data_IF_962944696071
#
_entry.id   IF_962944696071
#
_cell.length_a   1.000
_cell.length_b   1.000
_cell.length_c   1.000
_cell.angle_alpha   90.00
_cell.angle_beta   90.00
_cell.angle_gamma   90.00
#
_symmetry.space_group_name_H-M   'P 1'
#
loop_
_entity.id
_entity.type
_entity.pdbx_description
1 polymer ?
#
# COMPACT_ATOMS: atom_id res chain seq x y z
N UNK A 1 -30.02 -22.59 5.60
CA UNK A 1 -29.57 -22.90 4.07
C UNK A 1 -28.27 -21.77 4.57
N UNK A 2 -26.68 -22.24 4.95
CA UNK A 2 -25.92 -21.41 5.75
C UNK A 2 -24.97 -20.76 4.36
N UNK A 3 -24.85 -19.38 3.76
CA UNK A 3 -24.56 -18.72 3.08
C UNK A 3 -22.69 -19.23 2.93
N UNK A 4 -22.38 -20.22 2.99
CA UNK A 4 -20.59 -20.33 2.47
C UNK A 4 -19.84 -19.21 1.82
N UNK A 5 -19.34 -18.69 2.43
CA UNK A 5 -18.45 -17.73 1.96
C UNK A 5 -17.72 -17.95 0.46
N UNK A 6 -17.78 -17.29 -0.81
CA UNK A 6 -17.45 -17.45 -1.70
C UNK A 6 -15.73 -18.00 -1.75
N UNK A 7 -15.16 -18.42 -2.53
CA UNK A 7 -13.57 -18.65 -2.32
C UNK A 7 -12.79 -17.35 -2.66
N UNK A 8 -13.25 -16.63 -2.84
CA UNK A 8 -12.45 -15.21 -3.35
C UNK A 8 -12.32 -14.17 -1.86
N UNK A 9 -13.19 -15.20 -1.05
CA UNK A 9 -13.08 -13.98 0.37
C UNK A 9 -12.16 -14.67 1.67
N UNK A 10 -11.68 -15.64 1.33
CA UNK A 10 -10.84 -17.23 2.09
C UNK A 10 -9.35 -16.58 2.43
N UNK A 11 -8.77 -15.52 1.79
CA UNK A 11 -7.32 -15.62 1.70
C UNK A 11 -7.22 -14.29 2.21
N UNK A 12 -7.72 -13.45 3.11
CA UNK A 12 -7.70 -11.73 3.47
C UNK A 12 -7.89 -11.84 5.03
N UNK A 13 -8.34 -12.80 5.70
CA UNK A 13 -8.85 -12.30 7.24
C UNK A 13 -8.59 -13.45 8.42
N UNK A 14 -7.87 -14.65 8.02
CA UNK A 14 -7.48 -15.51 8.77
C UNK A 14 -6.40 -15.91 8.94
N UNK A 15 -5.61 -14.81 9.22
CA UNK A 15 -4.42 -14.34 9.71
C UNK A 15 -4.06 -14.16 11.27
N UNK A 16 -3.69 -15.03 11.72
CA UNK A 16 -3.03 -14.93 13.00
C UNK A 16 -1.92 -14.93 13.41
N UNK A 17 -1.34 -14.52 14.84
CA UNK A 17 0.04 -14.42 15.43
C UNK A 17 0.15 -15.23 16.70
N UNK A 18 0.62 -16.59 16.66
CA UNK A 18 0.01 -17.69 17.69
C UNK A 18 -1.33 -18.18 18.21
N UNK A 19 -1.55 -17.86 16.89
CA UNK A 19 -3.77 -18.54 17.04
C UNK A 19 -4.02 -17.04 17.35
N UNK A 20 -3.70 -15.83 17.82
CA UNK A 20 -4.60 -14.87 18.06
C UNK A 20 -4.42 -13.77 16.88
N UNK A 21 -5.80 -14.02 16.68
CA UNK A 21 -6.26 -12.49 15.16
C UNK A 21 -6.24 -11.41 15.92
N UNK A 22 -5.42 -10.17 15.79
CA UNK A 22 -5.35 -8.95 15.78
C UNK A 22 -6.55 -7.99 15.38
N UNK A 23 -7.90 -7.47 16.22
CA UNK A 23 -8.30 -6.41 15.83
C UNK A 23 -7.81 -5.24 15.31
N UNK A 24 -8.17 -4.80 14.12
CA UNK A 24 -7.70 -3.30 13.51
C UNK A 24 -7.48 -2.33 14.59
N UNK A 25 -7.84 -2.47 15.81
CA UNK A 25 -8.46 -1.46 16.80
C UNK A 25 -6.84 -1.82 17.38
N UNK A 26 -6.81 -3.33 18.17
CA UNK A 26 -5.39 -3.58 18.79
C UNK A 26 -4.19 -3.51 17.61
N UNK A 27 -4.25 -3.70 16.28
CA UNK A 27 -2.86 -3.23 15.62
C UNK A 27 -2.62 -1.40 15.75
N UNK A 28 -3.85 -0.90 15.60
CA UNK A 28 -3.65 0.89 16.30
C UNK A 28 -2.87 1.13 17.13
N UNK A 29 -3.41 0.20 18.41
CA UNK A 29 -2.83 0.33 19.87
C UNK A 29 -1.23 0.19 19.64
N UNK A 30 -0.76 -0.75 19.20
CA UNK A 30 0.47 -1.50 19.43
C UNK A 30 1.51 -0.58 18.01
N UNK A 31 0.62 0.59 16.88
CA UNK A 31 1.36 0.92 16.25
C UNK A 31 1.59 2.67 17.01
N UNK A 32 0.69 3.03 17.90
CA UNK A 32 0.33 4.47 18.73
C UNK A 32 1.83 4.76 19.16
N UNK A 33 2.48 4.12 20.06
CA UNK A 33 4.24 4.70 20.33
C UNK A 33 5.49 4.95 19.11
N UNK A 34 5.15 4.55 18.10
CA UNK A 34 5.53 5.03 16.67
C UNK A 34 5.10 5.83 16.53
N UNK A 35 4.25 6.64 16.62
CA UNK A 35 3.47 8.24 15.89
C UNK A 35 4.55 8.61 16.18
N UNK A 36 5.37 9.17 14.85
CA UNK A 36 6.07 10.11 14.83
C UNK A 36 5.33 11.34 14.24
N UNK A 37 6.18 12.35 14.06
CA UNK A 37 5.53 14.01 12.99
C UNK A 37 6.17 13.48 11.53
N UNK A 38 6.20 12.47 11.26
CA UNK A 38 7.01 12.60 10.16
C UNK A 38 5.99 12.23 8.63
N UNK A 39 6.03 13.32 8.43
CA UNK A 39 5.38 13.11 6.83
C UNK A 39 3.66 13.36 7.03
N UNK A 40 3.31 13.62 6.16
CA UNK A 40 1.48 13.72 6.15
C UNK A 40 0.82 12.89 4.99
N UNK A 41 -0.44 12.41 4.90
CA UNK A 41 -1.22 12.64 3.47
C UNK A 41 -2.05 13.44 3.95
N UNK A 42 -2.19 14.40 2.76
CA UNK A 42 -2.95 15.49 2.33
C UNK A 42 -4.25 15.09 1.19
N UNK A 43 -5.72 16.09 1.63
CA UNK A 43 -6.41 15.73 0.59
C UNK A 43 -7.09 17.02 0.43
N UNK A 44 -6.74 17.54 -0.88
CA UNK A 44 -7.21 18.75 -1.47
C UNK A 44 -8.55 17.95 -2.52
N UNK A 45 -9.60 18.95 -2.24
CA UNK A 45 -10.80 18.47 -3.23
C UNK A 45 -10.95 19.37 -4.22
N UNK A 46 -10.96 19.46 -5.41
CA UNK A 46 -11.48 20.51 -6.56
C UNK A 46 -13.09 20.37 -6.68
N UNK A 47 -13.36 21.55 -7.56
CA UNK A 47 -14.87 21.57 -7.95
C UNK A 47 -15.44 21.03 -8.67
N UNK A 48 -14.62 20.31 -9.39
CA UNK A 48 -15.15 19.37 -10.36
C UNK A 48 -15.34 17.98 -9.43
N UNK A 49 -14.91 18.00 -8.38
CA UNK A 49 -15.30 16.79 -7.70
C UNK A 49 -14.50 15.33 -7.37
N UNK A 50 -12.91 15.93 -7.82
CA UNK A 50 -12.19 15.21 -8.04
C UNK A 50 -11.20 15.22 -6.27
N UNK A 51 -10.88 14.28 -5.87
CA UNK A 51 -10.19 14.07 -4.67
C UNK A 51 -8.28 13.84 -5.43
N UNK A 52 -7.86 15.24 -4.68
CA UNK A 52 -6.06 14.61 -4.74
C UNK A 52 -5.39 14.54 -3.31
N UNK A 53 -5.14 13.12 -3.46
CA UNK A 53 -4.30 12.84 -2.53
C UNK A 53 -3.14 12.77 -1.81
N UNK A 54 -2.02 13.31 -1.51
CA UNK A 54 -0.91 13.68 -1.35
C UNK A 54 -0.22 13.14 -0.86
N UNK A 55 0.85 11.93 -0.69
CA UNK A 55 1.69 11.55 0.13
C UNK A 55 3.15 11.99 0.15
N UNK A 56 2.97 12.86 1.44
CA UNK A 56 4.08 14.46 1.69
C UNK A 56 4.85 13.81 2.95
N UNK A 57 6.11 13.35 2.37
CA UNK A 57 7.49 12.35 2.87
C UNK A 57 8.75 12.97 2.14
N UNK A 58 9.03 14.14 1.52
CA UNK A 58 9.64 14.27 0.67
C UNK A 58 11.39 14.00 0.87
N UNK A 59 11.54 14.23 2.23
CA UNK A 59 12.91 13.73 2.44
C UNK A 59 12.88 11.83 2.83
N UNK A 60 12.62 11.58 3.02
CA UNK A 60 12.05 10.01 2.62
C UNK A 60 11.98 9.37 0.63
N UNK A 61 11.62 10.12 -0.07
CA UNK A 61 10.92 10.27 -0.90
C UNK A 61 9.34 8.98 -1.04
N UNK A 62 8.57 10.02 -0.16
CA UNK A 62 7.39 9.94 0.77
C UNK A 62 7.04 8.14 1.30
N UNK A 63 8.25 8.01 1.75
CA UNK A 63 8.14 6.46 2.62
C UNK A 63 7.38 7.11 3.68
N UNK A 64 6.45 5.76 3.89
CA UNK A 64 5.10 5.89 4.92
C UNK A 64 5.44 5.56 6.55
N UNK A 65 5.11 6.73 7.17
CA UNK A 65 5.16 6.45 8.36
C UNK A 65 4.00 6.40 8.85
N UNK A 66 3.63 5.55 10.42
CA UNK A 66 2.56 5.73 11.06
C UNK A 66 1.47 6.63 11.15
N UNK A 67 2.06 8.35 11.41
CA UNK A 67 1.39 8.72 10.71
C UNK A 67 0.67 9.01 9.54
N UNK A 68 1.41 8.76 8.58
CA UNK A 68 1.04 8.61 7.25
C UNK A 68 -0.27 7.62 6.84
N UNK A 69 -0.22 6.51 7.75
CA UNK A 69 -1.01 5.21 7.86
C UNK A 69 -2.24 5.92 8.43
N UNK A 70 -2.74 6.33 9.20
CA UNK A 70 -3.48 7.00 9.91
C UNK A 70 -4.25 8.12 9.58
N UNK A 71 -3.42 9.23 8.58
CA UNK A 71 -4.15 9.95 7.58
C UNK A 71 -4.69 9.33 6.72
N UNK A 72 -3.67 8.28 5.86
CA UNK A 72 -4.67 7.39 4.83
C UNK A 72 -6.11 7.04 5.09
N UNK A 73 -5.77 6.34 6.28
CA UNK A 73 -7.33 5.69 6.80
C UNK A 73 -8.99 6.66 7.16
N UNK A 74 -7.93 7.84 7.69
CA UNK A 74 -9.19 8.72 7.78
C UNK A 74 -9.25 9.34 6.15
N UNK A 75 -8.69 9.97 5.69
CA UNK A 75 -8.90 10.61 4.18
C UNK A 75 -9.82 9.06 3.08
N UNK A 76 -9.49 8.28 3.50
CA UNK A 76 -10.36 6.93 3.20
C UNK A 76 -11.59 7.04 3.38
N UNK A 77 -12.01 7.31 5.08
CA UNK A 77 -13.22 7.28 5.19
C UNK A 77 -14.27 8.72 5.12
N UNK A 78 -12.99 9.83 4.78
CA UNK A 78 -13.99 10.90 4.43
C UNK A 78 -14.32 10.95 2.79
N UNK A 79 -13.93 10.05 1.94
CA UNK A 79 -14.00 9.87 0.40
C UNK A 79 -15.08 9.08 0.38
N UNK A 80 -15.39 7.88 0.95
CA UNK A 80 -16.69 7.30 1.49
C UNK A 80 -17.83 7.83 1.74
N UNK A 81 -17.36 9.67 2.12
CA UNK A 81 -18.62 10.25 3.05
C UNK A 81 -19.11 11.04 1.66
N UNK A 82 -18.35 11.33 1.24
CA UNK A 82 -18.53 12.09 0.27
C UNK A 82 -18.47 11.95 -1.14
N UNK A 83 -20.04 12.30 -1.49
CA UNK A 83 -20.92 11.78 -2.36
C UNK A 83 -21.06 12.25 -3.56
N UNK A 84 -20.34 13.53 -3.83
CA UNK A 84 -20.14 14.31 -4.71
C UNK A 84 -18.99 14.09 -5.96
N UNK A 85 -18.14 13.18 -4.48
CA UNK A 85 -16.58 12.29 -5.50
C UNK A 85 -17.08 11.64 -6.49
N UNK A 86 -16.23 11.95 -7.69
CA UNK A 86 -16.17 11.33 -8.79
C UNK A 86 -15.35 10.44 -9.01
N UNK A 87 -13.71 10.82 -8.23
CA UNK A 87 -12.44 9.84 -8.42
C UNK A 87 -11.80 10.30 -7.84
N UNK A 88 -10.79 9.76 -7.14
CA UNK A 88 -9.21 10.32 -6.39
C UNK A 88 -8.02 9.89 -7.13
N UNK A 89 -7.06 11.02 -7.22
CA UNK A 89 -5.36 10.76 -7.94
C UNK A 89 -4.81 10.74 -6.54
N UNK A 90 -4.01 9.71 -6.36
CA UNK A 90 -2.86 9.33 -5.15
C UNK A 90 -1.67 9.76 -6.26
N UNK A 91 -1.11 10.55 -5.28
CA UNK A 91 0.48 10.88 -5.71
C UNK A 91 1.24 11.25 -4.54
N UNK A 92 2.75 11.66 -5.20
CA UNK A 92 3.89 12.07 -3.93
C UNK A 92 4.12 13.36 -4.33
N UNK A 93 4.65 14.02 -3.44
CA UNK A 93 5.84 15.36 -3.72
C UNK A 93 7.04 15.29 -3.93
N UNK A 94 7.55 16.14 -3.88
CA UNK A 94 9.05 16.30 -5.22
C UNK A 94 9.07 15.62 -5.96
N UNK A 95 7.89 15.46 -7.11
CA UNK A 95 8.26 14.21 -7.67
C UNK A 95 8.04 12.72 -7.37
N UNK A 96 7.95 12.23 -6.35
CA UNK A 96 8.24 10.61 -6.23
C UNK A 96 7.10 10.33 -5.82
N UNK A 97 6.35 9.18 -6.45
CA UNK A 97 5.34 8.47 -5.91
C UNK A 97 5.48 8.21 -4.47
N UNK A 98 6.36 7.21 -4.21
CA UNK A 98 6.54 6.32 -2.55
C UNK A 98 7.70 5.40 -2.81
N UNK A 99 8.61 5.61 -1.91
CA UNK A 99 10.08 4.38 -1.49
C UNK A 99 9.46 3.39 -0.90
N UNK A 100 8.28 3.39 -0.24
CA UNK A 100 7.92 2.19 0.66
C UNK A 100 7.02 2.66 1.98
N UNK A 101 7.32 1.58 2.90
CA UNK A 101 7.56 1.64 4.67
C UNK A 101 8.75 2.54 4.90
N UNK A 102 8.52 3.53 5.79
CA UNK A 102 9.98 4.01 6.79
C UNK A 102 10.89 2.80 6.94
N UNK A 103 12.08 2.68 6.67
CA UNK A 103 13.13 2.30 7.19
C UNK A 103 13.45 2.36 8.46
N UNK A 104 13.65 3.26 9.17
CA UNK A 104 13.64 3.74 10.28
C UNK A 104 12.84 3.49 11.84
N UNK A 105 11.62 3.15 10.85
CA UNK A 105 10.26 2.51 11.69
C UNK A 105 10.02 1.09 11.49
N UNK A 106 10.21 0.77 10.57
CA UNK A 106 10.92 -0.97 9.93
C UNK A 106 11.73 -1.19 11.31
N UNK A 107 12.82 -0.59 11.61
CA UNK A 107 13.95 -1.09 12.32
C UNK A 107 13.45 -0.79 14.08
N UNK A 108 12.85 0.02 14.27
CA UNK A 108 12.80 0.57 15.46
C UNK A 108 11.37 -0.55 16.09
N UNK A 109 10.82 -1.00 15.00
CA UNK A 109 9.30 -2.03 14.97
C UNK A 109 9.99 -3.65 14.64
N UNK A 110 11.13 -4.23 14.77
CA UNK A 110 11.78 -5.39 14.43
C UNK A 110 11.36 -6.10 15.11
N UNK A 111 10.71 -6.64 15.45
CA UNK A 111 10.03 -7.57 16.45
C UNK A 111 8.61 -8.46 15.44
N UNK A 112 8.33 -9.46 15.69
CA UNK A 112 7.30 -10.31 14.66
C UNK A 112 5.77 -9.41 15.07
N UNK A 113 5.58 -9.43 16.72
CA UNK A 113 4.17 -8.79 17.06
C UNK A 113 4.13 -7.45 16.04
N UNK A 114 5.02 -6.16 16.03
CA UNK A 114 5.26 -5.52 15.25
C UNK A 114 4.07 -5.12 13.95
N UNK A 115 5.24 -6.30 13.63
CA UNK A 115 5.51 -6.38 11.83
C UNK A 115 3.79 -6.63 11.82
N UNK A 116 3.24 -7.57 12.47
CA UNK A 116 1.93 -8.25 12.23
C UNK A 116 1.40 -7.10 12.78
N UNK A 117 1.34 -6.15 13.69
CA UNK A 117 0.27 -5.03 13.81
C UNK A 117 0.57 -4.35 12.53
N UNK A 118 1.51 -4.29 11.94
CA UNK A 118 1.63 -2.85 10.70
C UNK A 118 0.89 -3.31 9.31
N UNK A 119 1.21 -5.15 9.02
CA UNK A 119 0.41 -5.30 8.12
C UNK A 119 -1.05 -5.52 8.35
N UNK A 120 -1.63 -6.07 9.40
CA UNK A 120 -3.26 -5.65 9.32
C UNK A 120 -3.61 -4.37 9.87
N UNK A 121 -2.78 -3.54 10.27
CA UNK A 121 -3.38 -2.48 10.29
C UNK A 121 -2.96 -1.69 8.37
N UNK A 122 -2.28 -1.61 7.74
CA UNK A 122 -1.83 -0.97 6.78
C UNK A 122 -2.66 -1.56 5.30
N UNK A 123 -3.19 -3.13 5.79
CA UNK A 123 -3.61 -3.98 4.51
C UNK A 123 -5.14 -3.85 5.24
N UNK A 124 -5.48 -3.45 6.29
CA UNK A 124 -7.03 -2.97 6.39
C UNK A 124 -7.43 -1.71 5.87
N UNK A 125 -6.64 -0.71 5.56
CA UNK A 125 -6.51 0.58 4.85
C UNK A 125 -6.89 0.25 3.01
N UNK A 126 -5.82 -0.36 2.89
CA UNK A 126 -5.72 -0.23 1.89
C UNK A 126 -6.91 -1.43 1.02
N UNK A 127 -7.45 -2.05 1.68
CA UNK A 127 -8.71 -2.70 1.35
C UNK A 127 -9.72 -1.90 1.32
N UNK A 128 -9.89 -0.98 2.42
CA UNK A 128 -10.99 0.03 2.55
C UNK A 128 -11.15 0.73 1.52
N UNK A 129 -9.38 1.11 1.19
CA UNK A 129 -9.25 2.07 -0.09
C UNK A 129 -10.08 1.68 -1.64
N UNK A 130 -9.33 0.58 -1.76
CA UNK A 130 -9.70 -0.17 -2.38
C UNK A 130 -11.24 -0.58 -2.88
N UNK A 131 -12.26 -0.49 -2.02
CA UNK A 131 -13.68 -0.73 -1.77
C UNK A 131 -14.69 0.62 -2.31
N UNK A 132 -13.36 1.76 -2.11
CA UNK A 132 -14.14 2.89 -2.33
C UNK A 132 -15.06 2.66 -3.77
N UNK A 133 -16.46 3.60 -3.58
CA UNK A 133 -17.58 2.95 -4.70
C UNK A 133 -16.95 4.94 -5.34
N UNK A 134 -15.59 4.68 -6.02
CA UNK A 134 -15.52 5.82 -6.81
C UNK A 134 -13.93 5.14 -7.32
N UNK A 135 -13.84 5.96 -8.58
CA UNK A 135 -12.50 5.23 -9.74
C UNK A 135 -11.44 6.36 -8.99
N UNK A 136 -10.48 5.19 -8.80
CA UNK A 136 -9.16 5.14 -7.69
C UNK A 136 -7.42 5.55 -8.58
N UNK A 137 -6.95 6.82 -8.95
CA UNK A 137 -5.85 6.42 -9.85
C UNK A 137 -4.37 6.84 -8.85
N UNK A 138 -3.34 5.61 -8.74
CA UNK A 138 -2.25 5.74 -8.30
C UNK A 138 -1.24 6.70 -9.81
N UNK A 139 -1.19 8.16 -9.13
CA UNK A 139 0.05 8.75 -10.55
C UNK A 139 1.60 8.74 -10.28
N UNK A 140 2.20 7.91 -11.19
CA UNK A 140 3.62 7.46 -10.38
C UNK A 140 4.22 8.38 -11.10
N UNK A 141 5.22 8.88 -10.85
CA UNK A 141 6.30 9.62 -11.03
C UNK A 141 7.87 9.26 -10.53
N UNK A 142 8.94 9.82 -10.97
CA UNK A 142 10.12 9.91 -10.45
C UNK A 142 10.77 8.81 -10.29
N UNK A 143 11.40 8.31 -9.49
CA UNK A 143 11.70 6.95 -8.69
C UNK A 143 10.45 6.14 -8.42
N UNK A 144 9.32 6.38 -8.78
CA UNK A 144 7.93 5.11 -9.08
C UNK A 144 7.50 4.87 -7.40
N UNK A 145 7.05 3.44 -7.80
CA UNK A 145 6.30 2.84 -6.15
C UNK A 145 7.05 1.88 -6.25
N UNK A 146 7.84 1.63 -5.01
CA UNK A 146 8.98 0.81 -4.19
C UNK A 146 8.58 0.45 -3.07
N UNK A 147 8.54 -0.94 -2.83
CA UNK A 147 8.29 -1.95 -1.84
C UNK A 147 6.70 -1.82 -1.74
N UNK A 148 6.65 -1.14 -0.08
CA UNK A 148 5.48 -1.09 0.24
C UNK A 148 4.47 0.16 -0.62
N UNK A 149 5.45 1.60 -1.19
CA UNK A 149 4.98 1.72 -2.61
C UNK A 149 4.04 1.26 -3.52
N UNK A 150 4.98 0.27 -3.73
CA UNK A 150 4.44 -0.51 -4.95
C UNK A 150 2.95 -1.63 -4.00
N UNK A 151 2.72 -1.40 -3.12
CA UNK A 151 1.63 -2.30 -2.60
C UNK A 151 0.46 -1.57 -2.54
N UNK A 152 0.84 -0.32 -2.11
CA UNK A 152 -0.05 0.85 -2.50
C UNK A 152 -0.78 1.07 -3.42
N UNK A 153 -0.10 1.31 -4.56
CA UNK A 153 -0.42 1.20 -6.14
C UNK A 153 -1.35 0.10 -6.56
N UNK A 154 -1.36 -0.98 -6.25
CA UNK A 154 -2.62 -2.33 -6.09
C UNK A 154 -3.75 -1.80 -5.70
N UNK A 155 -4.04 -1.41 -4.82
CA UNK A 155 -5.14 -0.66 -3.90
C UNK A 155 -6.10 0.37 -4.71
N UNK A 156 -5.28 0.62 -6.14
CA UNK A 156 -6.00 1.64 -6.70
C UNK A 156 -6.46 0.84 -7.83
N UNK A 157 -7.49 1.47 -8.86
CA UNK A 157 -8.16 1.22 -10.00
C UNK A 157 -7.47 0.70 -11.35
N UNK A 158 -6.92 2.35 -11.27
CA UNK A 158 -5.79 2.44 -12.03
C UNK A 158 -4.30 2.59 -11.95
N UNK A 159 -3.10 3.02 -12.63
CA UNK A 159 -2.04 3.34 -12.25
C UNK A 159 -1.40 3.90 -13.69
N UNK A 160 -1.36 5.50 -13.50
CA UNK A 160 -0.52 6.27 -14.53
C UNK A 160 0.59 6.21 -14.28
N UNK A 161 1.71 5.95 -14.92
CA UNK A 161 2.77 6.27 -15.04
C UNK A 161 3.63 6.84 -16.00
N UNK A 162 4.05 8.09 -15.44
CA UNK A 162 4.82 8.79 -16.45
C UNK A 162 6.27 8.51 -16.87
N UNK A 163 6.32 9.08 -17.91
CA UNK A 163 7.67 8.80 -19.07
C UNK A 163 8.74 9.38 -18.95
N UNK A 164 8.75 10.71 -17.09
CA UNK A 164 9.83 11.45 -17.15
C UNK A 164 11.60 11.11 -16.73
N UNK A 165 11.54 9.78 -16.12
CA UNK A 165 12.64 9.28 -15.78
C UNK A 165 12.58 7.78 -16.30
N UNK A 166 14.08 6.85 -16.18
CA UNK A 166 13.71 5.67 -16.92
C UNK A 166 13.83 4.97 -15.86
N UNK A 167 14.14 5.83 -14.75
CA UNK A 167 14.05 4.52 -13.49
C UNK A 167 12.37 5.17 -12.86
N UNK A 168 11.47 5.42 -13.63
CA UNK A 168 9.94 5.26 -12.90
C UNK A 168 9.06 4.03 -13.41
N UNK A 169 8.70 3.23 -12.41
CA UNK A 169 8.37 1.86 -12.28
C UNK A 169 7.62 1.75 -10.92
N UNK A 170 7.21 0.41 -10.97
CA UNK A 170 6.64 -0.48 -9.83
C UNK A 170 7.34 -1.27 -9.61
N UNK A 171 8.25 -1.08 -8.69
CA UNK A 171 8.69 -2.65 -8.18
C UNK A 171 8.82 -2.95 -6.40
N UNK A 172 8.22 -4.53 -6.63
CA UNK A 172 8.41 -5.20 -5.37
C UNK A 172 9.65 -5.45 -4.56
N UNK A 173 10.86 -4.89 -4.12
CA UNK A 173 11.73 -5.50 -3.13
C UNK A 173 11.65 -5.60 -1.80
N UNK A 174 11.08 -6.49 -2.14
CA UNK A 174 10.83 -7.33 -0.70
C UNK A 174 12.26 -8.03 -0.04
N UNK A 175 11.89 -9.32 -1.29
CA UNK A 175 12.60 -9.95 -1.35
C UNK A 175 14.05 -9.96 -0.93
N UNK A 176 14.65 -8.69 -1.36
CA UNK A 176 16.07 -8.27 -1.76
C UNK A 176 16.22 -7.39 -0.39
N UNK A 177 15.43 -7.47 0.83
CA UNK A 177 15.15 -6.72 1.95
C UNK A 177 15.37 -7.99 2.72
N UNK A 178 14.89 -9.29 2.53
CA UNK A 178 14.54 -10.46 3.71
C UNK A 178 13.07 -10.43 4.41
N UNK A 179 12.50 -9.55 3.54
CA UNK A 179 10.86 -9.18 3.98
C UNK A 179 9.66 -10.19 3.02
N UNK A 180 8.44 -9.99 3.37
CA UNK A 180 7.46 -10.22 2.20
C UNK A 180 6.62 -8.97 1.55
N UNK A 181 6.51 -8.51 0.81
CA UNK A 181 4.92 -8.01 0.65
C UNK A 181 4.07 -8.50 1.40
N UNK A 182 3.32 -7.24 2.59
CA UNK A 182 2.73 -7.54 3.90
C UNK A 182 1.44 -6.91 4.03
N UNK A 183 1.43 -5.89 2.91
CA UNK A 183 0.06 -4.78 2.34
C UNK A 183 -1.08 -5.19 1.89
N UNK A 184 -1.07 -6.70 2.22
CA UNK A 184 -2.47 -7.59 1.05
C UNK A 184 -1.87 -7.37 -0.52
N UNK A 185 -0.72 -6.56 -0.99
CA UNK A 185 -1.05 -6.57 -2.69
C UNK A 185 -0.76 -8.03 -3.26
N UNK A 186 0.06 -9.00 -2.38
CA UNK A 186 -0.12 -10.51 -3.13
C UNK A 186 -1.48 -11.17 -4.06
N UNK A 187 -2.52 -10.63 -2.85
CA UNK A 187 -4.26 -11.22 -3.47
C UNK A 187 -4.71 -10.14 -4.61
N UNK A 188 -3.93 -9.02 -4.74
CA UNK A 188 -4.72 -7.82 -5.12
C UNK A 188 -3.52 -7.96 -6.44
N UNK A 189 -2.63 -8.37 -6.71
CA UNK A 189 -1.91 -8.96 -8.17
C UNK A 189 -2.26 -9.38 -8.57
N UNK A 190 -2.87 -11.16 -7.75
CA UNK A 190 -3.33 -12.40 -8.70
C UNK A 190 -4.46 -11.60 -9.50
N UNK A 191 -5.13 -10.90 -8.76
CA UNK A 191 -6.55 -10.36 -9.93
C UNK A 191 -5.73 -9.17 -10.90
N UNK A 192 -4.95 -8.55 -10.61
CA UNK A 192 -4.59 -7.47 -11.80
C UNK A 192 -3.82 -8.13 -12.67
N UNK A 193 -3.02 -9.02 -12.71
CA UNK A 193 -2.26 -9.41 -13.65
C UNK A 193 -2.98 -10.87 -14.08
N UNK A 194 -3.57 -11.68 -13.39
CA UNK A 194 -3.73 -12.76 -13.52
C UNK A 194 -3.29 -13.87 -13.15
N UNK A 195 -3.71 -14.77 -12.76
CA UNK A 195 -3.20 -16.36 -12.38
C UNK A 195 -2.41 -17.13 -13.42
N UNK A 196 -1.06 -16.46 -13.56
CA UNK A 196 -0.69 -16.75 -14.94
C UNK A 196 0.54 -18.72 -14.86
N UNK A 197 -1.03 -19.31 -15.68
CA UNK A 197 -0.05 -20.46 -15.65
C UNK A 197 1.12 -20.53 -16.43
N UNK A 198 1.67 -19.24 -17.22
CA UNK A 198 2.51 -19.11 -18.11
C UNK A 198 3.20 -17.56 -17.25
N UNK A 199 4.63 -17.59 -17.21
CA UNK A 199 5.56 -16.79 -17.37
C UNK A 199 5.14 -15.83 -16.41
N UNK A 200 5.42 -16.30 -15.27
CA UNK A 200 5.91 -15.34 -14.25
C UNK A 200 7.52 -14.92 -14.51
N UNK A 201 7.95 -14.05 -15.02
CA UNK A 201 8.92 -13.79 -14.90
C UNK A 201 9.94 -13.94 -13.24
N UNK A 202 11.01 -14.08 -12.72
CA UNK A 202 11.57 -14.18 -11.59
C UNK A 202 10.87 -12.66 -10.62
N UNK A 203 9.83 -12.93 -10.05
CA UNK A 203 9.42 -12.29 -8.59
C UNK A 203 10.87 -12.53 -7.86
N UNK A 204 11.58 -13.52 -8.09
CA UNK A 204 12.90 -13.54 -7.51
C UNK A 204 14.16 -13.68 -8.33
N UNK A 205 15.04 -12.62 -8.90
CA UNK A 205 15.83 -12.60 -9.94
C UNK A 205 17.01 -11.15 -9.38
N UNK A 206 17.71 -11.30 -8.31
CA UNK A 206 19.26 -10.50 -8.66
C UNK A 206 20.07 -10.46 -9.85
N UNK A 207 20.37 -9.63 -10.43
CA UNK A 207 21.74 -9.36 -11.50
C UNK A 207 22.41 -10.68 -11.16
N UNK A 208 22.19 -11.89 -11.34
CA UNK A 208 23.82 -12.67 -11.73
C UNK A 208 22.81 -14.32 -11.88
N UNK A 209 22.64 -14.80 -13.15
CA UNK A 209 22.91 -15.73 -13.49
C UNK A 209 23.71 -16.02 -15.40
N UNK A 210 24.38 -15.57 -15.29
CA UNK A 210 25.37 -15.72 -16.66
C UNK A 210 26.50 -16.28 -16.08
N UNK A 211 26.25 -17.98 -16.79
CA UNK A 211 27.38 -18.12 -16.63
C UNK A 211 26.94 -20.16 -17.27
N UNK A 212 27.71 -20.32 -18.44
CA UNK A 212 27.91 -21.38 -19.11
C UNK A 212 27.72 -22.78 -18.62
#
# INVERSE_FOLDING_TARGET
>A
MENSPTPNEKYLHDFTYHGKAYSVSEAKEVLSPYLDGSGSVDLEKDDNGIAKICLNNPRLKNAISVKMMLDLDKITDKLYQWTECKGAILYGTDGNFCSGGDLKLAKEMNNPLNGYAMSVYMGHILDKFKKLPIITVAYIDGTGALGGGAEVTTACDYRLMCNVAETTGIGFVHSKMGIVPAWGSTGRLVSIMGSAKKGIGPIVGGPDAGRR
#
